data_IF_013147794423
#
_entry.id   IF_013147794423
#
_cell.length_a   1.000
_cell.length_b   1.000
_cell.length_c   1.000
_cell.angle_alpha   90.00
_cell.angle_beta   90.00
_cell.angle_gamma   90.00
#
_symmetry.space_group_name_H-M   'P 1'
#
loop_
_entity.id
_entity.type
_entity.pdbx_description
1 polymer ?
#
# COMPACT_ATOMS: atom_id res chain seq x y z
N UNK A 1 -33.48 38.84 -26.14
CA UNK A 1 -32.33 38.18 -25.07
C UNK A 1 -31.60 36.94 -24.65
N UNK A 2 -32.01 36.31 -25.66
CA UNK A 2 -32.10 34.74 -26.31
C UNK A 2 -30.43 34.62 -26.35
N UNK A 3 -29.85 35.66 -27.78
CA UNK A 3 -28.83 35.29 -28.34
C UNK A 3 -27.60 35.56 -27.66
N UNK A 4 -27.51 36.41 -26.31
CA UNK A 4 -26.61 36.38 -25.39
C UNK A 4 -26.17 35.39 -24.51
N UNK A 5 -27.36 34.63 -24.44
CA UNK A 5 -27.47 33.52 -23.76
C UNK A 5 -26.66 32.18 -24.37
N UNK A 6 -26.81 32.37 -25.60
CA UNK A 6 -25.98 31.12 -26.51
C UNK A 6 -24.44 32.36 -26.47
N UNK A 7 -24.31 33.16 -26.68
CA UNK A 7 -22.82 33.47 -26.42
C UNK A 7 -21.79 32.73 -24.90
N UNK A 8 -22.87 33.32 -24.09
CA UNK A 8 -22.02 32.73 -22.63
C UNK A 8 -22.06 31.61 -22.35
N UNK A 9 -22.91 30.82 -22.52
CA UNK A 9 -22.95 28.96 -23.02
C UNK A 9 -21.89 28.57 -23.76
N UNK A 10 -21.59 29.11 -24.78
CA UNK A 10 -20.38 28.78 -25.55
C UNK A 10 -18.96 29.27 -25.32
N UNK A 11 -19.05 30.80 -24.45
CA UNK A 11 -17.17 30.99 -23.95
C UNK A 11 -17.52 29.78 -22.25
N UNK A 12 -18.30 29.96 -21.67
CA UNK A 12 -18.28 29.19 -20.58
C UNK A 12 -17.92 27.66 -21.34
N UNK A 13 -18.56 26.79 -22.67
CA UNK A 13 -17.75 25.68 -22.30
C UNK A 13 -16.59 25.64 -23.23
N UNK A 14 -15.76 26.91 -23.83
CA UNK A 14 -14.70 26.74 -23.98
C UNK A 14 -13.85 26.72 -23.12
N UNK A 15 -13.90 27.48 -21.94
CA UNK A 15 -13.35 27.66 -20.81
C UNK A 15 -13.17 26.67 -19.76
N UNK A 16 -14.34 25.47 -19.64
CA UNK A 16 -14.58 24.40 -19.32
C UNK A 16 -13.54 23.46 -19.98
N UNK A 17 -13.72 23.28 -21.01
CA UNK A 17 -12.85 22.90 -21.85
C UNK A 17 -11.44 22.97 -21.34
N UNK A 18 -10.79 24.45 -22.07
CA UNK A 18 -9.35 24.72 -21.76
C UNK A 18 -8.98 24.31 -20.28
N UNK A 19 -10.19 24.42 -19.23
CA UNK A 19 -9.42 23.84 -17.97
C UNK A 19 -9.19 22.30 -18.09
N UNK A 20 -10.26 21.87 -18.28
CA UNK A 20 -9.84 19.78 -18.09
C UNK A 20 -8.68 19.70 -18.73
N UNK A 21 -8.49 20.26 -20.41
CA UNK A 21 -7.12 19.88 -20.74
C UNK A 21 -5.89 20.36 -20.17
N UNK A 22 -5.67 21.36 -19.59
CA UNK A 22 -4.59 21.62 -18.62
C UNK A 22 -3.99 20.83 -17.47
N UNK A 23 -5.82 20.20 -16.45
CA UNK A 23 -5.51 19.10 -15.90
C UNK A 23 -4.90 18.04 -16.74
N UNK A 24 -5.14 17.92 -17.60
CA UNK A 24 -5.07 16.55 -18.48
C UNK A 24 -3.20 16.44 -19.19
N UNK A 25 -3.00 17.74 -19.25
CA UNK A 25 -1.98 18.10 -19.94
C UNK A 25 -0.70 17.90 -18.28
N UNK A 26 -1.05 18.67 -17.13
CA UNK A 26 -0.03 18.33 -16.26
C UNK A 26 -0.46 17.07 -15.29
N UNK A 27 -1.22 16.01 -15.29
CA UNK A 27 -1.74 14.78 -15.22
C UNK A 27 -0.45 13.43 -16.03
N UNK A 28 -0.53 13.96 -16.95
CA UNK A 28 0.38 13.34 -17.77
C UNK A 28 1.64 13.55 -17.89
N UNK A 29 1.75 14.98 -17.56
CA UNK A 29 3.43 15.17 -17.13
C UNK A 29 3.51 14.94 -15.09
N UNK A 30 2.92 14.46 -14.46
CA UNK A 30 2.86 14.27 -13.35
C UNK A 30 3.37 12.71 -12.91
N UNK A 31 2.60 11.96 -14.35
CA UNK A 31 2.76 10.47 -14.29
C UNK A 31 4.21 10.60 -14.86
N UNK A 32 5.07 10.97 -15.34
CA UNK A 32 6.62 10.83 -16.33
C UNK A 32 7.47 11.14 -15.83
N UNK A 33 7.92 9.68 -14.58
CA UNK A 33 9.08 9.15 -14.05
C UNK A 33 10.09 9.71 -15.20
N UNK A 34 11.23 10.89 -15.49
CA UNK A 34 11.87 11.67 -16.49
C UNK A 34 12.94 10.20 -16.72
N UNK A 35 12.24 9.67 -17.73
CA UNK A 35 13.45 8.83 -18.02
C UNK A 35 14.63 9.49 -18.49
N UNK A 36 15.79 8.50 -18.20
CA UNK A 36 17.58 9.02 -18.37
C UNK A 36 17.79 8.88 -19.13
N UNK A 37 16.92 8.91 -20.77
CA UNK A 37 17.22 9.19 -22.14
C UNK A 37 16.70 10.80 -22.09
N UNK A 38 15.17 11.05 -21.59
CA UNK A 38 15.20 13.00 -21.71
C UNK A 38 16.17 14.27 -21.27
N UNK A 39 16.51 13.43 -20.24
CA UNK A 39 17.76 14.14 -19.47
C UNK A 39 18.90 14.73 -20.68
N UNK A 40 19.34 13.26 -21.04
CA UNK A 40 20.93 12.90 -22.00
C UNK A 40 20.39 13.87 -23.48
N UNK A 41 19.20 14.16 -23.61
CA UNK A 41 18.80 14.62 -25.03
C UNK A 41 18.90 15.97 -25.16
N UNK A 42 17.98 16.58 -23.56
CA UNK A 42 18.12 17.94 -23.43
C UNK A 42 19.31 18.42 -22.98
N UNK A 43 20.62 17.91 -22.52
CA UNK A 43 22.04 17.96 -22.35
C UNK A 43 22.44 18.08 -23.98
N UNK A 44 21.93 17.51 -24.35
CA UNK A 44 23.31 16.88 -26.18
C UNK A 44 22.57 18.30 -26.57
N UNK A 45 21.35 18.53 -27.09
CA UNK A 45 20.95 19.75 -27.37
C UNK A 45 21.50 20.84 -27.00
N UNK A 46 21.22 21.18 -25.71
CA UNK A 46 22.16 22.44 -25.36
C UNK A 46 23.60 22.53 -25.23
N UNK A 47 24.02 21.16 -25.87
CA UNK A 47 25.86 21.83 -26.03
C UNK A 47 25.69 21.68 -27.72
N UNK A 48 24.78 21.45 -28.46
CA UNK A 48 25.31 21.70 -29.71
C UNK A 48 24.31 23.08 -30.14
N UNK A 49 23.48 23.49 -29.32
CA UNK A 49 23.24 25.38 -29.14
C UNK A 49 24.48 26.08 -29.14
N UNK A 50 25.01 25.75 -27.55
CA UNK A 50 26.46 26.62 -26.97
C UNK A 50 27.45 26.48 -28.45
N UNK A 51 27.76 25.41 -29.24
CA UNK A 51 28.24 25.22 -30.09
C UNK A 51 27.88 26.03 -31.38
N UNK A 52 26.79 26.14 -31.64
CA UNK A 52 26.29 27.28 -32.44
C UNK A 52 26.11 28.47 -32.55
N UNK A 53 26.01 28.97 -31.07
CA UNK A 53 26.29 30.19 -31.03
C UNK A 53 28.10 30.69 -30.57
N UNK A 54 28.44 29.77 -30.02
CA UNK A 54 29.68 29.73 -30.16
C UNK A 54 30.55 30.24 -31.87
N UNK A 55 29.95 29.44 -32.62
CA UNK A 55 30.01 29.46 -33.85
C UNK A 55 30.04 30.94 -34.58
N UNK A 56 28.58 31.54 -34.19
CA UNK A 56 28.15 32.50 -34.35
C UNK A 56 28.89 34.18 -34.44
N UNK A 57 29.18 33.69 -32.67
CA UNK A 57 30.09 34.78 -32.26
C UNK A 57 31.19 34.72 -33.17
N UNK A 58 32.40 33.84 -33.37
CA UNK A 58 33.23 33.72 -33.51
C UNK A 58 33.15 34.26 -35.39
N UNK A 59 31.98 33.96 -36.43
CA UNK A 59 31.89 34.36 -37.61
C UNK A 59 31.57 35.68 -37.48
N UNK A 60 30.96 36.02 -36.56
CA UNK A 60 30.49 37.82 -36.48
C UNK A 60 32.01 38.39 -36.03
N UNK A 61 33.03 38.16 -35.14
CA UNK A 61 34.22 38.58 -34.98
C UNK A 61 35.12 38.58 -36.46
N UNK A 62 35.33 37.72 -36.96
CA UNK A 62 35.72 37.91 -38.40
C UNK A 62 35.33 38.52 -39.33
N UNK A 63 34.01 39.02 -39.28
CA UNK A 63 33.31 40.02 -40.37
C UNK A 63 33.54 41.37 -39.65
N UNK A 64 33.68 41.61 -38.54
CA UNK A 64 34.34 42.67 -37.62
C UNK A 64 35.90 43.22 -38.36
N UNK A 65 36.75 42.03 -38.21
CA UNK A 65 38.01 42.11 -38.64
C UNK A 65 38.04 42.29 -39.76
N UNK A 66 37.27 41.93 -41.31
CA UNK A 66 37.25 42.31 -42.48
C UNK A 66 36.92 43.20 -42.81
N UNK A 67 35.79 43.97 -42.23
CA UNK A 67 34.86 45.29 -42.95
C UNK A 67 36.08 46.32 -41.78
N UNK A 68 36.44 46.26 -40.48
CA UNK A 68 38.14 46.90 -40.23
C UNK A 68 38.80 46.91 -41.44
N UNK A 69 39.26 45.72 -41.81
CA UNK A 69 40.30 46.39 -42.97
C UNK A 69 39.54 46.74 -44.06
N UNK A 70 38.55 46.60 -44.60
CA UNK A 70 38.20 47.49 -45.72
C UNK A 70 38.12 48.78 -45.53
N UNK A 71 37.67 49.09 -44.54
CA UNK A 71 37.03 50.74 -43.58
C UNK A 71 38.48 51.26 -44.05
N UNK A 72 39.85 50.69 -43.50
CA UNK A 72 40.99 51.61 -44.05
C UNK A 72 41.77 52.04 -44.85
N UNK A 73 40.76 51.29 -46.40
CA UNK A 73 41.15 52.01 -47.76
C UNK A 73 39.88 52.74 -48.28
N UNK A 74 38.93 53.27 -48.12
CA UNK A 74 37.84 54.31 -48.16
C UNK A 74 37.41 55.35 -47.22
N UNK A 75 37.68 56.48 -48.27
CA UNK A 75 37.45 57.46 -46.72
C UNK A 75 37.21 58.84 -47.91
N UNK A 76 35.04 59.05 -47.78
CA UNK A 76 34.90 60.68 -47.99
C UNK A 76 33.27 61.06 -47.77
N UNK A 77 31.97 60.08 -47.95
CA UNK A 77 30.91 60.57 -47.64
C UNK A 77 30.09 59.50 -47.25
N UNK A 78 30.70 58.31 -46.96
CA UNK A 78 29.30 57.50 -46.07
C UNK A 78 29.70 56.81 -44.91
N UNK A 79 30.57 57.68 -43.43
CA UNK A 79 30.47 57.25 -42.48
C UNK A 79 29.67 57.43 -41.27
N UNK A 80 28.39 58.30 -41.72
CA UNK A 80 27.26 58.80 -40.50
C UNK A 80 27.03 56.99 -40.77
N UNK A 81 26.51 56.89 -41.41
CA UNK A 81 25.63 55.00 -41.95
C UNK A 81 26.55 53.87 -41.54
N UNK A 82 28.08 54.58 -41.59
CA UNK A 82 28.94 53.13 -41.14
C UNK A 82 29.07 53.55 -39.44
N UNK A 83 29.12 54.30 -39.28
CA UNK A 83 28.89 54.85 -37.38
C UNK A 83 27.84 54.21 -36.75
N UNK A 84 26.95 54.40 -36.85
CA UNK A 84 25.37 53.54 -36.82
C UNK A 84 25.81 51.83 -36.82
N UNK A 85 25.91 51.59 -38.06
CA UNK A 85 26.15 49.82 -38.22
C UNK A 85 27.56 49.44 -37.21
N UNK A 86 28.63 50.33 -36.84
CA UNK A 86 29.28 49.84 -36.19
C UNK A 86 28.55 49.60 -34.36
N UNK A 87 27.64 50.80 -34.40
CA UNK A 87 27.03 50.80 -33.17
C UNK A 87 26.16 49.76 -32.77
N UNK A 88 25.23 49.56 -33.89
CA UNK A 88 24.22 48.59 -33.96
C UNK A 88 25.24 47.26 -33.52
N UNK A 89 26.22 46.68 -34.56
CA UNK A 89 27.16 45.56 -34.56
C UNK A 89 27.51 45.66 -33.12
N UNK A 90 28.36 46.52 -32.64
CA UNK A 90 29.23 46.38 -31.00
C UNK A 90 27.97 46.01 -30.29
N UNK A 91 26.67 46.40 -30.28
CA UNK A 91 25.37 46.47 -29.25
C UNK A 91 25.10 44.91 -29.55
N UNK A 92 24.81 44.22 -31.10
CA UNK A 92 24.30 42.41 -31.04
C UNK A 92 25.39 41.74 -30.35
N UNK A 93 26.98 42.65 -30.87
CA UNK A 93 27.69 41.52 -30.36
C UNK A 93 28.03 41.58 -28.60
N UNK A 94 27.31 42.66 -28.25
CA UNK A 94 27.89 42.32 -26.33
C UNK A 94 26.40 41.81 -26.07
N UNK A 95 25.29 41.61 -26.85
CA UNK A 95 23.93 40.98 -26.68
C UNK A 95 23.93 39.53 -26.34
N UNK A 96 24.97 39.28 -27.93
CA UNK A 96 25.44 37.87 -27.79
C UNK A 96 26.43 37.22 -26.75
N UNK A 97 26.84 38.05 -26.54
CA UNK A 97 28.10 37.48 -25.29
C UNK A 97 27.68 37.33 -24.15
N UNK A 98 26.23 38.09 -23.37
CA UNK A 98 25.85 38.15 -22.36
C UNK A 98 24.94 36.72 -22.67
N UNK A 99 24.18 36.40 -23.64
CA UNK A 99 23.26 35.35 -23.82
C UNK A 99 24.25 34.36 -23.97
N UNK A 100 25.64 34.21 -24.45
CA UNK A 100 26.42 33.32 -24.18
C UNK A 100 26.96 32.54 -22.82
N UNK A 101 27.17 33.95 -21.85
CA UNK A 101 27.53 33.31 -20.42
C UNK A 101 26.40 33.14 -19.90
N UNK A 102 25.13 33.88 -19.81
CA UNK A 102 24.19 33.21 -19.36
C UNK A 102 23.90 31.42 -19.81
N UNK A 103 24.18 30.93 -20.83
CA UNK A 103 23.39 29.80 -21.30
C UNK A 103 25.05 28.98 -20.69
N UNK A 104 25.93 29.15 -20.68
CA UNK A 104 27.27 29.02 -20.02
C UNK A 104 27.19 28.46 -18.39
N UNK A 105 26.28 29.36 -17.71
CA UNK A 105 26.34 28.97 -16.50
C UNK A 105 24.69 28.62 -16.36
N UNK A 106 23.91 28.27 -17.13
CA UNK A 106 22.82 27.39 -17.17
C UNK A 106 22.85 25.99 -17.32
N UNK A 107 23.83 25.95 -18.26
CA UNK A 107 24.58 24.33 -18.52
C UNK A 107 25.50 24.14 -17.60
N UNK A 108 26.40 24.92 -16.41
CA UNK A 108 27.16 24.59 -15.56
C UNK A 108 25.92 23.75 -14.26
N UNK A 109 25.39 24.92 -13.97
CA UNK A 109 24.13 24.55 -13.08
C UNK A 109 23.29 22.97 -13.06
N UNK A 110 23.24 22.72 -14.57
CA UNK A 110 22.68 21.58 -14.76
C UNK A 110 23.18 20.31 -14.80
N UNK A 111 25.04 20.78 -15.20
CA UNK A 111 25.79 20.33 -14.94
C UNK A 111 25.68 19.46 -13.15
N UNK A 112 25.69 20.75 -12.36
CA UNK A 112 26.09 20.01 -10.88
C UNK A 112 24.26 19.29 -10.45
N UNK A 113 23.74 19.69 -11.03
CA UNK A 113 21.81 18.86 -10.82
C UNK A 113 22.26 17.53 -11.02
N UNK A 114 22.60 17.37 -12.27
CA UNK A 114 22.86 15.88 -12.84
C UNK A 114 23.71 15.33 -11.83
N UNK A 115 24.79 15.99 -11.42
CA UNK A 115 25.58 15.32 -10.55
C UNK A 115 25.23 14.65 -9.05
N UNK A 116 24.66 16.14 -9.08
CA UNK A 116 23.70 15.51 -7.70
C UNK A 116 22.48 14.65 -7.76
N UNK A 117 21.94 14.40 -8.46
CA UNK A 117 20.51 13.47 -9.00
C UNK A 117 21.74 12.12 -9.09
N UNK A 118 22.57 11.85 -9.39
CA UNK A 118 23.41 10.63 -9.70
C UNK A 118 23.54 10.38 -8.25
N UNK A 119 24.37 10.97 -7.85
CA UNK A 119 24.30 10.25 -6.72
C UNK A 119 22.93 10.07 -5.59
N UNK A 120 22.07 10.63 -5.52
CA UNK A 120 21.03 10.74 -5.21
C UNK A 120 20.00 8.92 -5.66
N UNK A 121 20.64 8.89 -7.10
CA UNK A 121 20.37 7.44 -7.53
C UNK A 121 20.50 6.47 -6.73
N UNK A 122 22.49 6.68 -6.95
CA UNK A 122 23.13 5.55 -6.01
C UNK A 122 22.74 5.22 -4.92
N UNK A 123 22.24 6.50 -3.97
CA UNK A 123 21.96 6.43 -2.57
C UNK A 123 20.68 5.75 -2.89
N UNK A 124 19.90 5.48 -3.53
CA UNK A 124 18.56 4.83 -3.53
C UNK A 124 18.90 3.65 -4.06
N UNK A 125 19.76 2.91 -4.80
CA UNK A 125 19.86 1.28 -5.14
C UNK A 125 20.49 1.34 -4.19
N UNK A 126 21.36 1.60 -2.98
CA UNK A 126 22.07 0.97 -2.16
C UNK A 126 20.86 0.82 -0.84
N UNK A 127 19.79 1.38 -0.59
CA UNK A 127 19.21 1.43 0.21
C UNK A 127 18.15 0.46 -0.21
N UNK A 128 17.77 0.33 -1.56
CA UNK A 128 17.08 -0.82 -2.08
C UNK A 128 17.51 -2.31 -1.98
N UNK A 129 18.86 -2.44 -2.16
CA UNK A 129 19.65 -3.70 -2.27
C UNK A 129 19.45 -3.98 -0.68
N UNK A 130 19.77 -2.82 0.73
CA UNK A 130 19.71 -3.19 1.85
C UNK A 130 18.32 -3.93 2.19
N UNK A 131 17.21 -3.39 1.84
CA UNK A 131 16.52 -3.68 2.45
C UNK A 131 16.16 -5.38 1.73
N UNK A 132 15.95 -5.46 0.34
CA UNK A 132 16.28 -6.58 -0.38
C UNK A 132 16.43 -7.91 0.45
N UNK A 133 17.97 -7.50 0.59
CA UNK A 133 18.64 -8.41 1.99
C UNK A 133 18.05 -8.94 3.08
N UNK A 134 17.69 -7.82 3.56
CA UNK A 134 16.74 -7.65 5.05
C UNK A 134 15.56 -8.67 4.83
N UNK A 135 14.78 -8.77 3.59
CA UNK A 135 13.72 -9.15 3.29
C UNK A 135 14.38 -10.87 3.06
N UNK A 136 15.15 -10.90 2.72
CA UNK A 136 15.86 -12.35 2.49
C UNK A 136 15.77 -13.17 3.33
N UNK A 137 16.57 -12.43 4.67
CA UNK A 137 17.10 -12.71 6.12
C UNK A 137 15.69 -13.32 6.60
N UNK A 138 14.64 -12.22 6.84
CA UNK A 138 13.21 -12.72 7.35
C UNK A 138 12.75 -13.81 6.73
N UNK A 139 12.15 -13.86 5.77
CA UNK A 139 11.87 -14.92 4.71
C UNK A 139 12.58 -16.06 5.04
N UNK A 140 13.79 -16.27 5.40
CA UNK A 140 14.37 -17.38 5.55
C UNK A 140 14.12 -17.83 7.29
N UNK A 141 14.74 -16.75 8.14
CA UNK A 141 14.17 -16.70 9.78
C UNK A 141 12.90 -17.14 9.74
N UNK A 142 11.84 -16.76 8.78
CA UNK A 142 10.56 -17.83 8.97
C UNK A 142 10.36 -19.15 8.82
N UNK A 143 10.99 -19.25 7.69
CA UNK A 143 11.42 -20.30 7.00
C UNK A 143 11.96 -21.71 7.99
N UNK A 144 13.12 -20.93 8.91
CA UNK A 144 13.55 -21.86 9.76
C UNK A 144 12.80 -21.93 11.15
N UNK A 145 12.11 -21.01 11.10
CA UNK A 145 11.10 -21.00 12.41
C UNK A 145 9.90 -22.08 11.89
N UNK A 146 9.60 -21.86 10.88
CA UNK A 146 8.43 -23.03 10.14
C UNK A 146 8.67 -24.66 10.30
N UNK A 147 10.35 -24.27 10.09
CA UNK A 147 10.86 -25.90 10.08
C UNK A 147 10.84 -26.58 11.56
N UNK A 148 11.57 -25.39 12.31
CA UNK A 148 11.63 -25.59 14.02
C UNK A 148 10.29 -25.74 14.12
N UNK A 149 9.55 -26.12 13.29
CA UNK A 149 7.61 -26.16 14.31
C UNK A 149 6.97 -27.56 13.52
N UNK A 150 7.57 -28.17 12.43
CA UNK A 150 7.56 -29.15 11.57
C UNK A 150 7.70 -30.31 12.50
N UNK A 151 8.41 -30.09 13.39
CA UNK A 151 8.66 -31.52 14.70
C UNK A 151 7.28 -31.35 16.03
N UNK A 152 6.34 -30.37 15.79
CA UNK A 152 5.76 -29.84 16.45
C UNK A 152 4.13 -31.03 16.04
N UNK A 153 4.05 -31.72 16.28
CA UNK A 153 3.25 -32.89 16.22
C UNK A 153 1.87 -31.93 16.33
N UNK A 154 0.78 -31.71 15.18
CA UNK A 154 -0.24 -31.12 15.58
C UNK A 154 -0.93 -31.80 16.60
N UNK A 155 -1.00 -31.52 17.51
CA UNK A 155 -1.88 -32.30 18.76
C UNK A 155 -3.43 -32.60 18.33
N UNK A 156 -3.82 -33.91 17.92
CA UNK A 156 -4.62 -35.00 17.56
C UNK A 156 -6.13 -33.40 17.81
N UNK A 157 -6.17 -33.13 16.99
CA UNK A 157 -7.08 -33.07 15.40
C UNK A 157 -7.73 -34.05 15.34
N UNK A 158 -9.00 -35.31 16.09
CA UNK A 158 -9.50 -36.25 16.32
C UNK A 158 -10.46 -36.21 15.07
N UNK A 159 -10.45 -37.41 13.91
CA UNK A 159 -11.07 -37.70 12.76
C UNK A 159 -11.85 -38.91 13.15
N UNK A 160 -11.55 -39.45 13.95
CA UNK A 160 -12.45 -41.18 14.71
C UNK A 160 -14.01 -40.65 15.49
N UNK A 161 -14.99 -40.96 14.86
CA UNK A 161 -16.37 -40.32 15.09
C UNK A 161 -17.05 -41.07 16.35
N UNK A 162 -16.16 -41.93 17.28
CA UNK A 162 -17.12 -42.39 18.47
C UNK A 162 -17.72 -41.45 19.42
N UNK A 163 -16.70 -40.32 19.46
CA UNK A 163 -17.33 -39.00 20.62
C UNK A 163 -17.95 -37.92 20.20
N UNK A 164 -18.87 -37.78 21.45
CA UNK A 164 -19.73 -36.98 21.04
C UNK A 164 -19.36 -35.51 21.08
N UNK A 165 -19.21 -34.26 20.46
CA UNK A 165 -18.53 -33.10 20.20
C UNK A 165 -19.15 -32.67 21.95
N UNK A 166 -18.23 -31.70 22.36
CA UNK A 166 -19.17 -30.29 23.24
C UNK A 166 -18.82 -29.14 22.40
N UNK A 167 -19.93 -27.95 22.38
CA UNK A 167 -19.59 -27.03 21.70
C UNK A 167 -19.50 -25.80 22.52
N UNK A 168 -18.29 -25.03 22.28
CA UNK A 168 -17.68 -23.92 23.11
C UNK A 168 -17.57 -22.73 22.33
N UNK A 169 -18.00 -21.88 22.91
CA UNK A 169 -17.84 -20.11 21.89
C UNK A 169 -16.60 -19.74 22.76
N UNK A 170 -16.05 -19.03 22.37
CA UNK A 170 -14.72 -18.29 22.29
C UNK A 170 -14.24 -16.89 22.27
N UNK A 171 -15.20 -16.22 22.91
CA UNK A 171 -15.08 -14.55 22.37
C UNK A 171 -14.54 -13.60 23.53
N UNK A 172 -13.13 -13.07 23.44
CA UNK A 172 -12.32 -11.88 24.39
C UNK A 172 -11.46 -12.98 25.18
N UNK A 173 -12.35 -12.68 26.23
CA UNK A 173 -11.81 -13.49 27.84
C UNK A 173 -12.52 -14.82 28.38
N UNK A 174 -13.70 -14.94 26.88
CA UNK A 174 -14.88 -15.92 27.80
C UNK A 174 -14.91 -16.95 26.87
N UNK A 175 -15.59 -17.82 27.58
CA UNK A 175 -15.98 -19.35 26.98
C UNK A 175 -17.17 -19.49 27.34
N UNK A 176 -18.31 -19.82 26.12
CA UNK A 176 -19.45 -19.79 26.51
C UNK A 176 -19.73 -21.27 25.86
N UNK A 177 -20.10 -21.89 26.93
CA UNK A 177 -20.70 -23.51 26.58
C UNK A 177 -22.11 -23.17 25.99
N UNK A 178 -22.82 -24.41 24.46
CA UNK A 178 -23.70 -24.01 24.48
C UNK A 178 -23.93 -25.62 24.12
N UNK A 179 -25.00 -25.70 24.30
CA UNK A 179 -25.24 -27.73 24.30
C UNK A 179 -26.20 -27.81 23.03
N UNK A 180 -26.02 -28.41 21.80
CA UNK A 180 -26.58 -29.48 20.85
C UNK A 180 -27.71 -30.39 21.51
N UNK A 181 -28.60 -30.06 22.12
CA UNK A 181 -29.66 -31.23 22.67
C UNK A 181 -31.08 -30.97 21.89
N UNK A 182 -30.74 -31.01 20.35
CA UNK A 182 -32.30 -31.02 19.93
C UNK A 182 -33.23 -32.34 19.29
N UNK A 183 -34.33 -32.30 19.86
CA UNK A 183 -35.29 -33.17 19.49
C UNK A 183 -36.25 -32.48 18.62
N UNK A 184 -36.67 -31.55 19.73
CA UNK A 184 -37.80 -30.36 18.84
C UNK A 184 -37.83 -28.96 18.46
N UNK A 185 -37.65 -28.46 17.63
CA UNK A 185 -37.82 -27.43 17.23
C UNK A 185 -39.08 -26.54 16.74
N UNK A 186 -40.08 -25.98 18.35
CA UNK A 186 -41.52 -25.65 18.35
C UNK A 186 -40.86 -24.00 18.49
N UNK A 187 -39.66 -23.55 18.39
CA UNK A 187 -39.76 -22.16 18.59
C UNK A 187 -38.87 -21.32 18.09
N UNK A 188 -38.62 -20.59 17.32
CA UNK A 188 -37.57 -19.26 16.31
C UNK A 188 -36.34 -19.14 16.96
N UNK A 189 -36.28 -19.22 18.58
CA UNK A 189 -35.54 -19.01 19.20
C UNK A 189 -35.22 -19.41 20.54
N UNK A 190 -34.40 -19.78 20.98
CA UNK A 190 -34.12 -19.93 22.72
C UNK A 190 -32.82 -19.85 23.03
N UNK A 191 -32.58 -19.75 24.63
CA UNK A 191 -31.66 -19.68 25.29
C UNK A 191 -30.93 -20.38 25.89
N UNK A 192 -29.54 -21.23 25.13
CA UNK A 192 -28.87 -21.96 25.85
C UNK A 192 -27.64 -21.61 26.69
N UNK A 193 -28.02 -21.75 28.26
CA UNK A 193 -27.08 -21.96 29.03
C UNK A 193 -26.38 -20.17 29.13
N UNK A 194 -25.65 -19.83 28.32
CA UNK A 194 -24.96 -18.22 28.08
C UNK A 194 -24.73 -18.07 26.36
N UNK A 195 -25.63 -18.56 25.43
CA UNK A 195 -26.00 -18.41 23.96
C UNK A 195 -27.35 -18.01 23.58
N UNK A 196 -27.62 -17.11 22.67
CA UNK A 196 -29.09 -17.29 22.19
C UNK A 196 -28.85 -18.05 21.13
N UNK A 197 -29.91 -19.31 20.45
CA UNK A 197 -29.61 -19.83 19.44
C UNK A 197 -31.06 -19.40 18.76
N UNK A 198 -30.97 -19.03 17.00
CA UNK A 198 -32.00 -18.85 16.81
C UNK A 198 -31.95 -19.50 15.09
N UNK A 199 -33.13 -19.99 14.97
CA UNK A 199 -33.49 -20.66 13.44
C UNK A 199 -33.27 -19.86 12.47
N UNK A 200 -32.21 -20.07 11.36
CA UNK A 200 -32.20 -19.00 10.29
C UNK A 200 -33.11 -19.74 8.95
N UNK A 201 -32.83 -21.20 9.29
CA UNK A 201 -33.52 -21.76 7.66
C UNK A 201 -33.86 -23.27 8.40
N UNK A 202 -34.65 -24.11 7.73
CA UNK A 202 -34.86 -25.57 8.31
C UNK A 202 -33.58 -26.35 8.36
N UNK A 203 -32.71 -26.68 9.80
CA UNK A 203 -31.74 -27.44 10.37
C UNK A 203 -30.82 -26.76 10.32
N UNK A 204 -30.67 -25.47 10.33
CA UNK A 204 -29.52 -24.53 10.41
C UNK A 204 -29.94 -23.58 11.15
N UNK A 205 -29.22 -23.27 12.04
CA UNK A 205 -29.14 -22.70 13.55
C UNK A 205 -28.22 -21.04 13.88
N UNK A 206 -28.12 -19.82 14.09
CA UNK A 206 -26.97 -18.99 14.13
C UNK A 206 -27.03 -18.80 15.79
N UNK A 207 -25.74 -19.16 15.93
CA UNK A 207 -25.69 -19.43 17.96
C UNK A 207 -24.72 -17.78 18.13
N UNK A 208 -25.08 -17.45 18.78
CA UNK A 208 -25.08 -15.20 19.75
C UNK A 208 -24.66 -15.68 21.23
N UNK A 209 -23.47 -15.54 21.57
CA UNK A 209 -23.15 -15.35 23.24
C UNK A 209 -23.24 -14.51 23.71
N UNK A 210 -24.25 -14.51 24.45
CA UNK A 210 -24.60 -13.55 25.68
C UNK A 210 -23.79 -12.24 26.80
N UNK A 211 -23.47 -11.48 26.32
CA UNK A 211 -22.69 -10.67 26.57
C UNK A 211 -22.83 -10.40 28.42
N UNK A 212 -21.71 -11.07 28.92
CA UNK A 212 -21.80 -10.99 30.45
C UNK A 212 -21.74 -12.38 30.88
N UNK A 213 -22.49 -13.65 30.22
CA UNK A 213 -22.62 -14.67 30.56
C UNK A 213 -20.81 -15.50 30.04
N UNK A 214 -21.25 -16.58 30.22
CA UNK A 214 -20.15 -17.13 29.95
C UNK A 214 -18.56 -17.27 31.00
N UNK A 215 -17.60 -18.21 31.19
CA UNK A 215 -16.61 -18.56 32.10
C UNK A 215 -15.81 -17.72 31.50
N UNK A 216 -14.80 -16.82 32.41
CA UNK A 216 -14.11 -15.90 32.40
C UNK A 216 -12.87 -16.59 32.11
N UNK A 217 -11.40 -16.63 31.12
CA UNK A 217 -10.71 -17.10 31.12
C UNK A 217 -9.53 -16.28 31.74
N UNK A 218 -8.69 -16.52 33.08
CA UNK A 218 -7.83 -15.41 33.97
C UNK A 218 -6.45 -16.29 33.61
N UNK A 219 -5.57 -15.34 33.23
CA UNK A 219 -4.52 -15.25 33.89
C UNK A 219 -3.49 -16.70 33.10
N UNK A 220 -2.33 -16.54 33.50
CA UNK A 220 -1.36 -17.47 32.86
C UNK A 220 -1.61 -18.88 32.21
N UNK A 221 -2.83 -19.69 33.05
CA UNK A 221 -3.34 -20.48 32.77
C UNK A 221 -4.66 -21.23 34.11
N UNK A 222 -5.06 -20.00 34.28
CA UNK A 222 -6.89 -20.41 35.31
C UNK A 222 -8.00 -20.29 34.49
N UNK A 223 -8.25 -21.03 33.79
CA UNK A 223 -9.54 -21.01 32.98
C UNK A 223 -10.62 -21.28 34.30
N UNK A 224 -11.30 -20.75 34.93
CA UNK A 224 -12.65 -21.26 35.47
C UNK A 224 -12.98 -22.42 36.32
N UNK A 225 -12.50 -22.56 37.68
CA UNK A 225 -12.97 -24.50 37.79
C UNK A 225 -14.23 -24.29 37.63
N UNK A 226 -15.09 -23.52 37.26
CA UNK A 226 -17.09 -23.29 37.04
C UNK A 226 -16.47 -24.43 35.09
N UNK A 227 -15.82 -23.94 34.19
CA UNK A 227 -15.47 -24.75 33.20
C UNK A 227 -15.33 -25.87 33.19
N UNK A 228 -14.21 -26.03 34.19
CA UNK A 228 -14.04 -27.48 34.36
C UNK A 228 -14.89 -28.47 35.03
N UNK A 229 -15.70 -27.74 36.07
CA UNK A 229 -16.28 -28.73 36.31
C UNK A 229 -17.47 -29.07 35.78
N UNK A 230 -17.87 -28.13 34.70
CA UNK A 230 -18.92 -29.02 33.40
C UNK A 230 -18.35 -29.63 32.70
N UNK A 231 -17.12 -29.50 32.46
CA UNK A 231 -16.30 -30.46 31.21
C UNK A 231 -16.14 -31.92 32.28
N UNK A 232 -15.59 -31.70 33.33
CA UNK A 232 -15.89 -32.98 34.39
C UNK A 232 -17.49 -34.14 34.58
N UNK A 233 -18.16 -33.54 33.89
CA UNK A 233 -19.97 -33.65 33.68
C UNK A 233 -19.43 -34.92 32.84
N UNK A 234 -18.63 -34.34 31.76
CA UNK A 234 -18.56 -35.46 30.28
C UNK A 234 -17.02 -36.05 30.38
N UNK A 235 -16.91 -37.63 30.23
CA UNK A 235 -15.73 -38.32 30.33
C UNK A 235 -15.10 -38.06 29.04
N UNK A 236 -13.08 -37.41 29.07
CA UNK A 236 -12.51 -37.78 27.87
C UNK A 236 -12.96 -38.86 27.20
N UNK A 237 -12.97 -40.08 27.62
CA UNK A 237 -13.14 -41.26 26.24
C UNK A 237 -14.29 -40.79 25.83
N UNK A 238 -15.67 -40.13 26.32
CA UNK A 238 -16.92 -40.59 25.06
C UNK A 238 -17.27 -38.59 24.89
N UNK A 239 -16.50 -37.85 25.68
CA UNK A 239 -16.84 -36.16 25.02
C UNK A 239 -15.27 -35.81 24.51
N UNK A 240 -15.73 -34.76 23.71
CA UNK A 240 -14.43 -33.86 23.48
C UNK A 240 -15.14 -32.16 23.01
N UNK A 241 -14.26 -31.00 23.53
CA UNK A 241 -14.60 -29.87 23.25
C UNK A 241 -14.23 -29.51 22.17
N UNK A 242 -15.24 -28.99 21.20
CA UNK A 242 -15.20 -27.88 19.60
C UNK A 242 -15.14 -26.89 20.29
N UNK A 243 -14.11 -26.01 20.10
CA UNK A 243 -13.88 -24.75 20.18
C UNK A 243 -14.28 -23.93 19.23
N UNK A 244 -15.08 -23.07 19.20
CA UNK A 244 -15.68 -22.04 17.63
C UNK A 244 -14.55 -20.53 18.91
N UNK A 245 -13.93 -20.04 17.62
CA UNK A 245 -13.25 -19.04 18.29
C UNK A 245 -13.30 -17.92 16.99
N UNK A 246 -13.64 -17.27 18.00
CA UNK A 246 -13.69 -15.70 17.51
C UNK A 246 -12.08 -15.51 16.67
N UNK A 247 -12.86 -14.62 15.57
CA UNK A 247 -11.07 -14.21 14.76
C UNK A 247 -10.96 -13.20 14.83
N UNK A 248 -10.21 -12.58 16.44
CA UNK A 248 -9.75 -11.57 17.09
C UNK A 248 -8.41 -12.56 17.68
N UNK A 249 -7.83 -10.99 18.07
CA UNK A 249 -6.06 -11.31 18.71
C UNK A 249 -6.83 -11.77 20.02
N UNK A 250 -7.74 -11.34 21.01
CA UNK A 250 -7.91 -11.73 22.90
C UNK A 250 -8.58 -13.05 22.60
N UNK A 251 -9.56 -13.33 21.70
CA UNK A 251 -10.18 -14.50 21.53
C UNK A 251 -9.03 -15.56 21.50
N UNK A 252 -8.24 -15.94 20.77
CA UNK A 252 -7.22 -16.26 20.14
C UNK A 252 -6.22 -17.02 21.40
N UNK A 253 -5.73 -15.99 21.95
CA UNK A 253 -4.92 -15.76 23.07
C UNK A 253 -5.88 -16.48 24.22
N UNK A 254 -7.15 -16.12 24.47
CA UNK A 254 -7.96 -17.09 25.53
C UNK A 254 -7.60 -18.44 25.51
N UNK A 255 -8.03 -18.74 23.75
CA UNK A 255 -8.00 -20.47 23.27
C UNK A 255 -6.76 -20.98 23.63
N UNK A 256 -5.32 -20.44 23.37
CA UNK A 256 -4.56 -20.92 23.82
C UNK A 256 -4.29 -21.66 25.07
N UNK A 257 -5.05 -20.61 25.95
CA UNK A 257 -4.47 -21.05 27.74
C UNK A 257 -5.81 -22.27 27.95
N UNK A 258 -7.06 -22.20 27.13
CA UNK A 258 -7.94 -23.34 27.62
C UNK A 258 -7.56 -24.00 26.91
N UNK A 259 -6.68 -24.42 25.56
CA UNK A 259 -6.10 -25.62 24.49
C UNK A 259 -4.97 -26.52 26.00
N UNK A 260 -4.26 -25.73 26.27
CA UNK A 260 -3.52 -26.34 27.20
C UNK A 260 -4.01 -26.83 28.40
N UNK A 261 -4.97 -26.48 29.03
CA UNK A 261 -5.58 -26.62 30.21
C UNK A 261 -6.67 -28.07 30.20
N UNK A 262 -6.97 -27.88 28.84
CA UNK A 262 -8.08 -29.02 28.37
C UNK A 262 -7.13 -30.29 27.84
N UNK A 263 -5.89 -30.25 27.23
CA UNK A 263 -4.88 -31.01 26.88
C UNK A 263 -4.43 -31.84 28.25
N UNK A 264 -4.06 -30.80 29.38
CA UNK A 264 -3.42 -31.71 31.00
C UNK A 264 -4.45 -32.40 31.33
N UNK A 265 -5.86 -32.54 31.11
CA UNK A 265 -7.39 -32.97 31.45
C UNK A 265 -7.15 -34.23 30.84
N UNK A 266 -6.13 -34.64 29.77
CA UNK A 266 -6.70 -35.72 28.77
C UNK A 266 -7.74 -35.67 28.05
N UNK A 267 -8.48 -34.28 27.47
CA UNK A 267 -8.89 -34.22 26.44
C UNK A 267 -8.76 -34.43 25.52
N UNK A 268 -8.70 -34.99 24.13
CA UNK A 268 -8.68 -34.14 22.89
C UNK A 268 -9.54 -33.05 22.52
N UNK A 269 -9.61 -31.71 21.42
CA UNK A 269 -10.06 -31.19 21.19
C UNK A 269 -10.59 -30.74 19.77
N UNK A 270 -10.93 -30.09 18.98
CA UNK A 270 -11.30 -29.55 17.65
C UNK A 270 -11.92 -27.96 17.62
N UNK A 271 -10.85 -27.41 17.15
CA UNK A 271 -11.24 -25.79 16.74
C UNK A 271 -11.75 -25.40 15.06
N UNK A 272 -13.00 -24.35 15.31
CA UNK A 272 -13.35 -23.69 14.01
C UNK A 272 -13.27 -22.65 14.41
N UNK A 273 -12.47 -21.38 13.19
CA UNK A 273 -12.60 -20.33 13.09
C UNK A 273 -13.55 -19.62 12.65
N UNK A 274 -14.20 -18.47 13.15
CA UNK A 274 -15.70 -17.71 12.00
C UNK A 274 -15.52 -16.55 12.63
N UNK A 275 -15.83 -15.51 11.55
CA UNK A 275 -15.86 -14.60 11.75
C UNK A 275 -16.91 -13.31 12.32
N UNK A 276 -16.92 -12.15 12.57
CA UNK A 276 -18.14 -11.56 13.16
C UNK A 276 -19.12 -11.25 12.40
N UNK A 277 -18.74 -11.18 10.97
CA UNK A 277 -19.56 -10.36 10.07
C UNK A 277 -20.72 -11.64 9.44
N UNK A 278 -20.22 -13.16 9.82
CA UNK A 278 -21.05 -14.19 8.76
C UNK A 278 -21.58 -14.83 10.67
N UNK A 279 -21.10 -14.27 11.66
CA UNK A 279 -22.11 -15.08 12.64
C UNK A 279 -21.34 -16.87 12.70
N UNK A 280 -21.56 -17.44 13.80
CA UNK A 280 -21.63 -18.93 13.88
C UNK A 280 -22.94 -19.67 13.31
N UNK A 281 -22.63 -20.36 12.18
CA UNK A 281 -23.80 -21.21 11.87
C UNK A 281 -23.58 -22.50 11.73
N UNK A 282 -24.56 -23.44 12.25
CA UNK A 282 -24.33 -24.50 12.42
C UNK A 282 -25.35 -25.23 11.83
N UNK A 283 -25.56 -26.63 10.80
CA UNK A 283 -25.94 -27.38 10.58
C UNK A 283 -26.24 -29.21 10.72
N UNK A 284 -26.81 -29.38 10.99
CA UNK A 284 -26.98 -30.84 11.29
C UNK A 284 -26.39 -31.27 12.61
N UNK A 285 -25.98 -30.15 13.75
CA UNK A 285 -24.76 -30.19 14.67
C UNK A 285 -23.53 -30.36 14.17
N UNK A 286 -23.38 -30.21 13.00
CA UNK A 286 -21.95 -29.75 12.58
C UNK A 286 -21.76 -27.80 12.27
N UNK A 287 -20.65 -27.49 13.02
CA UNK A 287 -20.60 -25.85 12.42
C UNK A 287 -20.34 -25.77 11.11
N UNK A 288 -21.06 -25.09 10.31
CA UNK A 288 -20.58 -24.50 8.85
C UNK A 288 -19.94 -22.89 9.13
N UNK A 289 -18.47 -23.13 8.44
CA UNK A 289 -17.72 -21.66 8.13
C UNK A 289 -18.32 -21.21 6.94
N UNK A 290 -18.69 -19.89 6.91
CA UNK A 290 -19.10 -19.39 5.45
C UNK A 290 -17.82 -18.73 5.11
#
# INVERSE_FOLDING_TARGET
MELLLDTICNIFGGIILLAILVVLQTQISANRIPNQKEVSLATERLQVEHRHLSEEVLQSERQRVMLANKFSQNSSDQTDDLLEAKDQFSSALSEAKGNLEETSTQLTQMQRDLVTSEIAVDSIEKKLQANQDKIAALKQQIQTTIGQKEDVRLPHQQLDSFKSPRYYIIKDDRVYPFWEGFKDWSEESFVSESCIITQVSEGVIAVEPFSGKGYRVLGKQKVSSSFFSTLRGHRSSTHYPVFCVYANNASFSSFQKIKQAVLDKGYLYSIIGYSPEKGLLMSAGTPEVQ
#
